data_IF_745191370115
#
_entry.id   IF_745191370115
#
_cell.length_a   1.000
_cell.length_b   1.000
_cell.length_c   1.000
_cell.angle_alpha   90.00
_cell.angle_beta   90.00
_cell.angle_gamma   90.00
#
_symmetry.space_group_name_H-M   'P 1'
#
loop_
_entity.id
_entity.type
_entity.pdbx_description
1 polymer ?
#
# COMPACT_ATOMS: atom_id res chain seq x y z
N UNK A 1 5.47 -18.05 -5.97
CA UNK A 1 6.51 -17.32 -4.73
C UNK A 1 7.70 -17.19 -5.03
N UNK A 2 8.14 -16.03 -5.63
CA UNK A 2 9.56 -15.67 -6.21
C UNK A 2 9.99 -15.00 -5.24
N UNK A 3 11.47 -15.47 -4.48
CA UNK A 3 11.66 -14.70 -3.58
C UNK A 3 12.98 -13.69 -4.23
N UNK A 4 13.02 -12.46 -3.76
CA UNK A 4 13.81 -11.29 -4.49
C UNK A 4 14.80 -12.37 -4.78
N UNK A 5 15.57 -12.06 -5.66
CA UNK A 5 16.83 -12.72 -6.45
C UNK A 5 17.77 -12.83 -5.78
N UNK A 6 18.88 -13.70 -5.52
CA UNK A 6 19.86 -13.52 -4.03
C UNK A 6 21.30 -12.76 -4.45
N UNK A 7 21.07 -12.23 -5.87
CA UNK A 7 21.86 -10.84 -6.00
C UNK A 7 21.40 -9.63 -5.37
N UNK A 8 19.67 -9.07 -5.62
CA UNK A 8 19.31 -8.24 -4.83
C UNK A 8 19.67 -8.12 -3.07
N UNK A 9 19.15 -9.46 -2.40
CA UNK A 9 19.63 -9.01 -1.66
C UNK A 9 20.90 -9.61 -0.59
N UNK A 10 21.73 -9.80 -1.86
CA UNK A 10 23.18 -9.51 -1.30
C UNK A 10 23.42 -8.07 -1.38
N UNK A 11 23.25 -7.72 -2.57
CA UNK A 11 23.43 -5.83 -2.81
C UNK A 11 22.36 -4.71 -1.46
N UNK A 12 21.51 -5.29 -1.13
CA UNK A 12 20.65 -5.04 -0.14
C UNK A 12 21.60 -4.69 1.17
N UNK A 13 21.86 -5.83 1.37
CA UNK A 13 22.81 -6.77 3.15
C UNK A 13 24.35 -5.81 2.65
N UNK A 14 25.36 -5.60 1.67
CA UNK A 14 26.07 -4.72 1.44
C UNK A 14 25.89 -3.26 1.71
N UNK A 15 24.74 -3.06 1.14
CA UNK A 15 24.42 -1.09 1.45
C UNK A 15 24.08 -0.96 2.23
N UNK A 16 23.09 -2.00 3.55
CA UNK A 16 23.15 -1.38 4.97
C UNK A 16 24.28 -1.91 5.85
N UNK A 17 25.08 -3.01 5.44
CA UNK A 17 26.74 -2.32 6.01
C UNK A 17 27.59 -1.69 6.12
N UNK A 18 27.68 -0.70 4.83
CA UNK A 18 28.38 0.30 4.04
C UNK A 18 27.39 1.49 4.90
N UNK A 19 25.77 1.46 5.24
CA UNK A 19 25.58 2.53 6.01
C UNK A 19 25.70 2.56 7.77
N UNK A 20 25.72 1.12 8.12
CA UNK A 20 25.72 0.72 9.71
C UNK A 20 27.69 1.31 9.89
N UNK A 21 28.57 1.07 8.75
CA UNK A 21 29.78 1.43 9.21
C UNK A 21 30.59 2.62 8.86
N UNK A 22 30.01 3.19 7.85
CA UNK A 22 29.88 4.92 7.54
C UNK A 22 29.36 5.63 8.63
N UNK A 23 28.09 5.63 8.71
CA UNK A 23 27.15 6.29 10.10
C UNK A 23 27.11 6.07 11.27
N UNK A 24 27.75 4.41 11.55
CA UNK A 24 29.07 4.92 12.63
C UNK A 24 30.32 5.71 13.10
N UNK A 25 30.72 5.65 12.17
CA UNK A 25 32.37 6.31 12.02
C UNK A 25 31.70 7.57 11.99
N UNK A 26 30.77 8.22 11.41
CA UNK A 26 29.88 9.77 11.45
C UNK A 26 29.34 10.17 12.93
N UNK A 27 28.70 9.30 13.26
CA UNK A 27 28.20 8.96 14.67
C UNK A 27 28.92 9.69 15.67
N UNK A 28 29.98 8.98 15.59
CA UNK A 28 31.17 8.57 16.57
C UNK A 28 32.24 9.84 16.51
N UNK A 29 32.37 10.20 15.16
CA UNK A 29 33.07 11.78 14.92
C UNK A 29 31.93 12.51 15.78
N UNK A 30 30.99 13.03 15.60
CA UNK A 30 29.83 13.88 16.48
C UNK A 30 30.02 14.10 17.81
N UNK A 31 29.70 12.77 17.93
CA UNK A 31 29.78 12.44 19.72
C UNK A 31 30.95 13.09 20.16
N UNK A 32 32.15 12.82 19.57
CA UNK A 32 33.43 13.46 20.05
C UNK A 32 33.51 14.67 20.07
N UNK A 33 32.84 15.54 19.15
CA UNK A 33 32.43 17.44 18.70
C UNK A 33 32.21 17.54 19.70
N UNK A 34 31.18 16.89 19.76
CA UNK A 34 29.65 17.66 20.57
C UNK A 34 30.55 17.35 22.40
N UNK A 35 31.21 16.44 22.64
CA UNK A 35 31.67 16.65 23.92
C UNK A 35 32.68 17.43 23.91
N UNK A 36 33.42 17.69 23.03
CA UNK A 36 34.87 18.62 23.29
C UNK A 36 34.20 20.31 22.93
N UNK A 37 32.99 20.65 22.30
CA UNK A 37 31.76 21.72 22.53
C UNK A 37 31.09 21.92 23.43
N UNK A 38 30.72 21.38 24.19
CA UNK A 38 29.89 21.34 25.13
C UNK A 38 30.12 20.40 26.91
N UNK A 39 31.11 20.59 26.32
CA UNK A 39 32.43 19.83 27.84
C UNK A 39 31.19 19.19 28.47
N UNK A 40 30.53 17.66 27.56
CA UNK A 40 29.72 16.67 28.35
C UNK A 40 30.25 16.32 28.98
N UNK A 41 30.05 15.20 29.74
CA UNK A 41 30.35 13.83 30.43
C UNK A 41 30.35 12.51 28.93
N UNK A 42 30.81 11.64 28.93
CA UNK A 42 31.27 10.65 27.98
C UNK A 42 29.94 10.24 27.71
N UNK A 43 29.31 9.60 29.08
CA UNK A 43 28.02 9.06 28.81
C UNK A 43 26.90 10.43 27.46
N UNK A 44 27.07 10.99 28.28
CA UNK A 44 25.63 12.32 27.51
C UNK A 44 26.19 12.25 26.15
N UNK A 45 27.21 12.15 25.68
CA UNK A 45 28.20 12.46 24.16
C UNK A 45 27.67 11.55 23.57
N UNK A 46 27.76 10.34 23.99
CA UNK A 46 27.65 9.06 23.54
C UNK A 46 25.80 8.81 23.62
N UNK A 47 24.82 9.47 24.21
CA UNK A 47 23.67 9.61 24.00
C UNK A 47 23.51 10.29 22.96
N UNK A 48 23.53 11.60 22.98
CA UNK A 48 23.13 12.51 22.04
C UNK A 48 24.20 11.98 20.27
N UNK A 49 25.19 11.63 20.29
CA UNK A 49 25.40 11.05 19.22
C UNK A 49 24.64 10.09 18.47
N UNK A 50 24.03 8.85 19.55
CA UNK A 50 23.24 7.84 19.17
C UNK A 50 22.33 8.33 18.31
N UNK A 51 21.09 9.46 19.75
CA UNK A 51 20.30 9.73 19.41
C UNK A 51 20.72 10.78 17.82
N UNK A 52 21.40 11.21 17.59
CA UNK A 52 21.70 11.89 15.88
C UNK A 52 22.10 11.09 15.18
N UNK A 53 21.99 9.78 15.19
CA UNK A 53 22.88 8.65 14.27
C UNK A 53 21.49 7.55 13.97
N UNK A 54 20.45 8.08 14.99
CA UNK A 54 19.28 7.01 14.59
C UNK A 54 18.54 8.17 13.96
N UNK A 55 18.05 9.30 14.35
CA UNK A 55 17.65 10.31 13.30
C UNK A 55 17.94 10.93 12.36
N UNK A 56 19.08 10.77 11.90
CA UNK A 56 19.78 11.17 10.93
C UNK A 56 20.01 10.03 9.81
N UNK A 57 20.14 8.71 10.54
CA UNK A 57 19.64 7.43 9.46
C UNK A 57 18.91 6.94 9.18
N UNK A 58 17.14 7.30 10.19
CA UNK A 58 16.10 7.18 9.57
C UNK A 58 15.86 8.19 8.68
N UNK A 59 16.18 9.34 8.58
CA UNK A 59 15.63 10.89 8.21
C UNK A 59 16.62 10.26 6.20
N UNK A 60 18.36 9.98 6.53
CA UNK A 60 18.70 9.69 5.25
C UNK A 60 18.26 8.09 4.46
N UNK A 61 17.54 7.19 5.08
CA UNK A 61 17.08 6.20 4.81
C UNK A 61 15.40 6.55 4.13
N UNK A 62 14.80 7.37 4.63
CA UNK A 62 13.67 8.09 4.43
C UNK A 62 13.69 9.04 2.92
N UNK A 63 15.01 9.60 2.36
CA UNK A 63 15.40 10.58 1.68
C UNK A 63 15.80 9.85 0.36
N UNK A 64 16.83 8.74 0.89
CA UNK A 64 17.31 8.29 0.03
C UNK A 64 16.68 6.74 -0.44
N UNK A 65 15.42 6.21 0.04
CA UNK A 65 14.56 5.25 -0.04
C UNK A 65 13.13 5.70 -0.21
N UNK A 66 12.84 7.19 -0.45
CA UNK A 66 11.24 7.36 -0.86
C UNK A 66 10.71 6.81 -1.38
N UNK A 67 10.77 6.26 -2.35
CA UNK A 67 9.40 5.26 -3.28
C UNK A 67 8.82 4.06 -2.43
N UNK A 68 10.35 3.44 -1.75
CA UNK A 68 9.95 2.22 -0.06
C UNK A 68 9.36 2.87 0.52
N UNK A 69 9.46 3.95 1.26
CA UNK A 69 8.90 4.62 2.61
C UNK A 69 7.75 4.97 2.08
N UNK A 70 7.48 5.46 1.11
CA UNK A 70 6.21 6.16 0.65
C UNK A 70 4.97 4.47 0.22
N UNK A 71 5.81 3.71 -0.43
CA UNK A 71 4.90 2.14 -0.53
C UNK A 71 4.53 1.71 0.96
N UNK A 72 6.02 1.96 1.70
CA UNK A 72 5.39 1.27 3.06
C UNK A 72 4.99 1.71 4.10
N UNK A 73 4.33 2.98 3.95
CA UNK A 73 2.88 3.72 4.26
C UNK A 73 1.91 3.55 3.58
N UNK A 74 2.08 3.54 2.15
CA UNK A 74 0.60 3.37 1.76
C UNK A 74 0.20 1.65 2.06
N UNK A 75 1.47 1.11 2.31
CA UNK A 75 0.20 -0.33 2.59
C UNK A 75 -0.07 -0.26 3.97
N UNK A 76 0.63 0.69 4.95
CA UNK A 76 -0.10 0.58 6.51
C UNK A 76 -1.19 1.06 6.57
N UNK A 77 -1.28 2.36 5.92
CA UNK A 77 -2.46 3.32 5.58
C UNK A 77 -3.78 2.47 4.66
N UNK A 78 -3.28 1.83 3.96
CA UNK A 78 -4.59 1.45 2.99
C UNK A 78 -5.57 0.73 4.41
N UNK A 79 -6.75 0.73 3.83
CA UNK A 79 -8.11 0.51 3.95
C UNK A 79 -8.44 -0.84 3.67
N UNK A 80 -9.18 -1.98 4.36
CA UNK A 80 -9.51 -3.24 3.94
C UNK A 80 -11.05 -2.90 2.93
N UNK A 81 -11.59 -3.57 1.97
CA UNK A 81 -12.55 -3.49 0.93
C UNK A 81 -13.54 -4.38 1.47
N UNK A 82 -14.39 -4.14 1.64
CA UNK A 82 -15.69 -4.70 1.65
C UNK A 82 -16.32 -5.00 0.61
N UNK A 83 -16.79 -5.48 -0.20
CA UNK A 83 -17.47 -5.84 -1.51
C UNK A 83 -19.37 -6.45 -0.74
N UNK A 84 -20.01 -5.77 -0.68
CA UNK A 84 -21.56 -7.03 -0.36
C UNK A 84 -22.13 -6.86 -1.74
N UNK A 85 -21.91 -8.22 -1.92
CA UNK A 85 -22.68 -8.69 -3.00
C UNK A 85 -24.48 -9.70 -3.23
N UNK A 86 -24.85 -9.08 -4.38
CA UNK A 86 -26.28 -10.21 -4.06
C UNK A 86 -25.93 -11.31 -4.25
N UNK A 87 -27.21 -12.18 -3.61
CA UNK A 87 -26.61 -13.23 -3.58
C UNK A 87 -26.66 -14.77 -4.68
N UNK A 88 -25.73 -15.04 -4.99
CA UNK A 88 -25.67 -16.28 -6.05
C UNK A 88 -24.56 -15.41 -7.10
N UNK A 89 -24.28 -13.60 -7.06
CA UNK A 89 -23.58 -12.84 -8.19
C UNK A 89 -21.91 -13.78 -8.33
N UNK A 90 -21.97 -14.35 -9.21
CA UNK A 90 -20.57 -14.45 -9.64
C UNK A 90 -20.37 -13.70 -10.99
N UNK A 91 -19.45 -13.41 -11.45
CA UNK A 91 -18.50 -12.72 -12.24
C UNK A 91 -17.67 -11.65 -12.09
N UNK A 92 -17.19 -10.64 -13.59
CA UNK A 92 -16.53 -9.51 -13.43
C UNK A 92 -17.59 -8.26 -12.32
N UNK A 93 -16.54 -7.63 -11.72
CA UNK A 93 -17.14 -6.16 -11.35
C UNK A 93 -15.90 -5.53 -12.04
N UNK A 94 -16.43 -3.76 -12.58
CA UNK A 94 -15.13 -2.47 -12.69
C UNK A 94 -15.95 -1.91 -11.92
N UNK A 95 -15.01 -1.07 -11.06
CA UNK A 95 -14.73 0.04 -10.50
C UNK A 95 -14.26 1.06 -10.56
N UNK A 96 -15.07 2.20 -11.07
CA UNK A 96 -15.06 2.97 -11.95
C UNK A 96 -14.67 3.96 -11.02
N UNK A 97 -12.96 4.73 -10.74
CA UNK A 97 -12.80 6.26 -9.72
C UNK A 97 -13.21 7.88 -10.89
N UNK A 98 -14.60 7.82 -10.12
CA UNK A 98 -15.21 9.46 -10.38
C UNK A 98 -15.04 10.54 -9.33
N UNK A 99 -14.71 11.19 -9.65
CA UNK A 99 -14.69 12.25 -8.56
C UNK A 99 -16.01 13.20 -8.40
N UNK A 100 -16.77 12.87 -9.41
CA UNK A 100 -18.22 13.02 -9.13
C UNK A 100 -18.97 11.84 -8.45
N UNK A 101 -18.02 10.44 -8.25
CA UNK A 101 -19.09 9.32 -7.87
C UNK A 101 -19.36 9.31 -6.44
N UNK A 102 -20.56 8.53 -6.27
CA UNK A 102 -21.02 8.38 -4.87
C UNK A 102 -19.99 7.88 -3.95
N UNK A 103 -19.94 8.41 -3.06
CA UNK A 103 -19.09 8.36 -1.77
C UNK A 103 -19.42 6.75 -0.91
N UNK A 104 -18.09 6.20 -0.92
CA UNK A 104 -18.12 5.00 -0.01
C UNK A 104 -18.34 5.01 1.17
N UNK A 105 -18.99 4.25 2.01
CA UNK A 105 -19.49 4.12 3.12
C UNK A 105 -17.92 3.64 4.21
N UNK A 106 -17.60 4.03 4.64
CA UNK A 106 -16.58 3.52 6.18
C UNK A 106 -17.18 3.01 7.08
N UNK A 107 -17.46 1.87 7.40
CA UNK A 107 -17.52 1.03 8.31
C UNK A 107 -16.86 0.62 8.85
N UNK A 108 -16.54 0.71 10.60
CA UNK A 108 -15.59 0.06 11.40
C UNK A 108 -13.91 0.41 10.78
N UNK A 109 -13.50 1.32 9.91
CA UNK A 109 -12.47 1.60 9.49
C UNK A 109 -12.71 0.42 7.83
N UNK A 110 -13.15 0.27 8.15
CA UNK A 110 -13.07 -0.35 6.40
C UNK A 110 -14.11 0.33 5.31
N UNK A 111 -13.82 -0.07 4.30
CA UNK A 111 -14.82 0.70 2.86
C UNK A 111 -15.70 -0.71 2.42
N UNK A 112 -16.52 0.03 2.47
CA UNK A 112 -18.53 -0.95 2.21
C UNK A 112 -18.76 -0.65 1.27
N UNK A 113 -18.78 -0.91 0.19
CA UNK A 113 -18.99 -1.02 -1.44
C UNK A 113 -20.16 -1.85 -1.57
N UNK A 114 -21.57 -1.48 -1.80
CA UNK A 114 -22.49 -1.95 -2.06
C UNK A 114 -22.46 -2.47 -3.55
N UNK A 115 -22.82 -3.24 -3.92
CA UNK A 115 -23.02 -3.87 -5.27
C UNK A 115 -24.49 -4.18 -5.72
N UNK A 116 -25.13 -2.69 -6.52
CA UNK A 116 -26.26 -3.28 -7.08
C UNK A 116 -26.76 -4.62 -8.09
N UNK A 117 -25.93 -4.91 -8.20
CA UNK A 117 -26.11 -6.41 -9.19
C UNK A 117 -25.34 -5.32 -10.68
N UNK A 118 -24.89 -4.42 -11.17
CA UNK A 118 -24.20 -3.77 -12.27
C UNK A 118 -22.82 -4.10 -12.05
N UNK A 119 -22.29 -4.60 -13.11
CA UNK A 119 -21.34 -5.44 -13.16
C UNK A 119 -20.13 -4.00 -13.64
N UNK A 120 -20.47 -2.71 -13.71
CA UNK A 120 -19.69 -1.53 -13.78
C UNK A 120 -20.58 -0.45 -12.72
N UNK A 121 -19.64 0.05 -11.93
CA UNK A 121 -20.11 1.14 -10.73
C UNK A 121 -19.25 2.13 -11.08
N UNK A 122 -19.47 2.88 -10.28
CA UNK A 122 -18.91 4.40 -10.47
C UNK A 122 -18.85 4.00 -8.74
N UNK A 123 -17.10 4.75 -8.23
CA UNK A 123 -17.23 5.40 -6.96
C UNK A 123 -16.06 6.63 -6.68
N UNK A 124 -16.44 7.45 -5.61
CA UNK A 124 -15.51 8.68 -5.45
C UNK A 124 -14.42 8.12 -5.17
N UNK A 125 -13.73 9.00 -6.10
CA UNK A 125 -12.21 8.69 -6.14
C UNK A 125 -11.27 9.66 -4.84
N UNK A 126 -10.04 9.01 -4.65
CA UNK A 126 -9.56 9.11 -3.36
C UNK A 126 -10.20 8.62 -1.99
N UNK A 127 -11.32 7.68 -1.87
CA UNK A 127 -12.08 6.69 -0.99
C UNK A 127 -10.83 6.12 -0.57
N UNK A 128 -9.67 5.59 -1.21
CA UNK A 128 -8.61 4.59 -0.57
C UNK A 128 -8.70 3.26 -1.54
N UNK A 129 -10.07 3.22 -1.98
CA UNK A 129 -9.95 2.45 -3.03
C UNK A 129 -8.69 1.97 -4.21
N UNK A 130 -8.23 2.85 -4.87
CA UNK A 130 -7.41 2.92 -5.89
C UNK A 130 -6.13 2.51 -4.87
N UNK A 131 -5.82 2.03 -3.63
CA UNK A 131 -4.67 1.04 -3.17
C UNK A 131 -4.57 -0.16 -3.36
N UNK A 132 -3.17 -0.13 -4.46
CA UNK A 132 -2.94 -1.41 -4.75
C UNK A 132 -2.57 -2.68 -3.13
N UNK A 133 -2.58 -1.67 -2.24
CA UNK A 133 -2.13 -2.40 -0.98
C UNK A 133 -3.40 -2.95 -0.45
N UNK A 134 -4.49 -2.23 -0.55
CA UNK A 134 -5.97 -2.66 0.34
C UNK A 134 -6.24 -4.30 -0.44
N UNK A 135 -6.85 -4.84 1.44
CA UNK A 135 -7.03 -6.06 1.28
C UNK A 135 -8.61 -6.28 0.98
N UNK A 136 -9.16 -7.11 -0.08
CA UNK A 136 -10.11 -6.86 -0.54
C UNK A 136 -10.92 -8.25 -0.02
N UNK A 137 -11.79 -8.17 0.71
CA UNK A 137 -12.97 -9.46 0.81
C UNK A 137 -14.36 -8.47 0.05
N UNK A 138 -15.36 -9.85 0.08
CA UNK A 138 -16.26 -9.60 -0.22
C UNK A 138 -17.28 -10.99 0.27
N UNK A 139 -18.51 -10.50 0.96
CA UNK A 139 -19.44 -11.03 1.72
C UNK A 139 -21.09 -11.32 0.66
N UNK A 140 -22.08 -12.17 0.19
CA UNK A 140 -23.24 -11.80 -0.08
C UNK A 140 -23.70 -11.19 0.59
N UNK A 141 -25.36 -10.95 0.72
CA UNK A 141 -26.47 -10.18 1.47
C UNK A 141 -26.66 -11.50 2.82
N UNK A 142 -26.57 -12.32 2.55
CA UNK A 142 -26.69 -13.04 3.71
C UNK A 142 -25.31 -13.81 4.55
N UNK A 143 -24.18 -13.23 4.06
CA UNK A 143 -23.24 -12.89 5.02
C UNK A 143 -22.09 -14.05 4.78
N UNK A 144 -22.45 -14.69 3.66
CA UNK A 144 -21.67 -15.83 3.39
C UNK A 144 -20.10 -14.88 2.44
N UNK A 145 -18.95 -15.73 2.97
CA UNK A 145 -18.20 -15.48 1.93
C UNK A 145 -17.65 -15.34 0.29
N UNK A 146 -17.45 -14.49 -0.14
CA UNK A 146 -16.90 -14.39 -1.65
C UNK A 146 -15.54 -14.64 -1.88
N UNK A 147 -15.20 -15.50 -2.87
CA UNK A 147 -13.81 -15.22 -3.62
C UNK A 147 -13.73 -13.79 -4.41
N UNK A 148 -12.71 -13.27 -3.86
CA UNK A 148 -12.90 -11.64 -4.60
C UNK A 148 -10.87 -12.22 -5.32
N UNK A 149 -11.18 -11.64 -6.74
CA UNK A 149 -10.06 -11.70 -7.38
C UNK A 149 -9.07 -10.62 -7.85
N UNK A 150 -8.62 -9.36 -7.65
CA UNK A 150 -7.75 -8.80 -8.38
C UNK A 150 -7.88 -9.04 -9.98
N UNK A 151 -8.32 -8.60 -11.28
CA UNK A 151 -8.08 -8.94 -12.40
C UNK A 151 -7.47 -8.03 -13.22
N UNK A 152 -8.03 -6.83 -13.36
CA UNK A 152 -7.59 -5.83 -14.39
C UNK A 152 -7.35 -4.30 -13.84
N UNK A 153 -6.84 -3.34 -14.37
CA UNK A 153 -6.96 -2.00 -14.03
C UNK A 153 -6.33 -1.27 -15.34
N UNK A 154 -6.80 0.02 -15.26
CA UNK A 154 -6.87 0.90 -16.89
C UNK A 154 -7.55 2.42 -16.62
N UNK A 155 -7.37 2.43 -17.45
CA UNK A 155 -8.31 4.12 -17.87
C UNK A 155 -9.77 3.41 -18.76
N UNK A 156 -10.35 3.95 -19.11
CA UNK A 156 -11.87 3.86 -20.10
C UNK A 156 -12.65 4.54 -19.57
N UNK A 157 -13.47 5.02 -20.92
CA UNK A 157 -14.09 6.42 -20.71
C UNK A 157 -13.59 7.98 -20.08
N UNK A 158 -12.16 7.63 -19.87
CA UNK A 158 -11.92 9.27 -19.45
C UNK A 158 -11.86 9.14 -17.96
N UNK A 159 -12.30 7.72 -17.37
CA UNK A 159 -12.01 7.13 -15.87
C UNK A 159 -10.98 5.94 -15.66
N UNK A 160 -10.35 5.98 -14.86
CA UNK A 160 -9.33 5.44 -13.84
C UNK A 160 -10.49 4.30 -13.50
N UNK A 161 -10.16 3.11 -13.80
CA UNK A 161 -11.20 1.78 -13.19
C UNK A 161 -9.73 0.31 -13.05
N UNK A 162 -10.41 -0.09 -11.97
CA UNK A 162 -10.16 -1.64 -11.36
C UNK A 162 -11.21 -2.57 -11.31
N UNK A 163 -10.88 -3.41 -12.02
CA UNK A 163 -11.39 -5.01 -12.36
C UNK A 163 -10.90 -6.32 -11.20
N UNK A 164 -11.77 -6.79 -11.01
CA UNK A 164 -12.39 -7.72 -9.83
C UNK A 164 -13.52 -8.52 -10.15
N UNK A 165 -12.80 -9.90 -10.41
CA UNK A 165 -13.50 -11.35 -10.32
C UNK A 165 -14.09 -11.44 -8.67
N UNK A 166 -15.58 -12.08 -8.75
CA UNK A 166 -16.41 -12.30 -7.80
C UNK A 166 -16.59 -13.73 -7.95
N UNK A 167 -16.43 -14.41 -6.78
CA UNK A 167 -17.34 -15.64 -7.32
C UNK A 167 -16.02 -16.99 -7.52
N UNK A 168 -16.90 -17.88 -8.22
CA UNK A 168 -15.53 -19.28 -8.59
C UNK A 168 -15.03 -18.74 -9.82
N UNK A 169 -13.96 -19.11 -9.92
CA UNK A 169 -12.69 -18.92 -11.10
C UNK A 169 -13.21 -19.70 -12.00
N UNK A 170 -14.30 -20.67 -12.20
CA UNK A 170 -14.13 -22.04 -13.06
C UNK A 170 -14.67 -20.88 -14.28
N UNK A 171 -13.91 -20.80 -15.47
CA UNK A 171 -14.79 -19.87 -16.89
C UNK A 171 -14.17 -18.75 -17.04
N UNK A 172 -12.99 -17.77 -15.87
CA UNK A 172 -12.96 -16.85 -16.01
C UNK A 172 -11.79 -16.34 -17.45
N UNK A 173 -11.98 -15.90 -18.14
CA UNK A 173 -11.30 -15.18 -19.05
C UNK A 173 -10.52 -13.40 -18.73
N UNK A 174 -8.83 -13.67 -18.27
CA UNK A 174 -8.58 -12.81 -18.08
C UNK A 174 -8.63 -11.73 -19.25
N UNK A 175 -8.72 -10.79 -18.96
CA UNK A 175 -8.23 -9.53 -19.69
C UNK A 175 -9.36 -9.08 -20.66
N UNK A 176 -10.71 -9.37 -20.08
CA UNK A 176 -11.93 -8.13 -20.73
C UNK A 176 -11.83 -6.64 -20.29
N UNK A 177 -11.25 -5.86 -21.09
CA UNK A 177 -11.55 -3.97 -20.53
C UNK A 177 -13.32 -4.18 -20.81
N UNK A 178 -13.83 -3.02 -19.39
CA UNK A 178 -14.81 -2.81 -19.82
C UNK A 178 -16.00 -2.24 -21.04
N UNK A 179 -16.18 -3.34 -21.27
CA UNK A 179 -17.52 -2.76 -22.61
C UNK A 179 -18.13 -1.92 -22.54
N UNK A 180 -19.09 -1.85 -20.97
CA UNK A 180 -20.45 -0.96 -20.73
C UNK A 180 -19.60 0.44 -20.49
N UNK A 181 -19.98 1.67 -19.97
CA UNK A 181 -20.03 2.70 -19.13
C UNK A 181 -20.85 2.18 -17.94
N UNK A 182 -20.05 2.55 -16.55
CA UNK A 182 -20.36 2.87 -15.48
C UNK A 182 -21.43 3.21 -15.08
N UNK A 183 -22.87 2.96 -14.49
CA UNK A 183 -24.10 3.29 -14.10
C UNK A 183 -23.97 4.11 -13.04
#
# INVERSE_FOLDING_TARGET
MNGPDSGMAFGVMLGMLFLVVVGGAVGLGAALLIKKLFNLTMAASVGIGLVLVLVGGVGLFAVVFDDLTASWWAARTARPVHFIVPKGFSGPLYVFFDANGPVVNEVKGRLEVPLTGARSQRVKAGAGLESHYADFEARDTEGTKVPVFLDSGGVQFGLEYRGFWLGDQTGRTFGEAPTEMPK
#
